data_IF_769196600182
#
_entry.id   IF_769196600182
#
_cell.length_a   1.000
_cell.length_b   1.000
_cell.length_c   1.000
_cell.angle_alpha   90.00
_cell.angle_beta   90.00
_cell.angle_gamma   90.00
#
_symmetry.space_group_name_H-M   'P 1'
#
loop_
_entity.id
_entity.type
_entity.pdbx_description
1 polymer ?
#
# COMPACT_ATOMS: atom_id res chain seq x y z
N UNK A 1 4.20 -16.82 7.63
CA UNK A 1 2.66 -17.97 7.77
C UNK A 1 1.71 -17.57 8.71
N UNK A 2 1.95 -17.48 10.07
CA UNK A 2 0.74 -17.46 10.91
C UNK A 2 -0.04 -16.17 10.85
N UNK A 3 0.29 -14.88 10.44
CA UNK A 3 -0.06 -13.84 10.46
C UNK A 3 -1.03 -13.78 9.06
N UNK A 4 -0.88 -14.55 8.15
CA UNK A 4 -1.27 -14.41 6.51
C UNK A 4 -2.09 -15.31 6.97
N UNK A 5 -2.55 -16.67 7.45
CA UNK A 5 -3.31 -17.96 7.72
C UNK A 5 -4.33 -16.64 8.80
N UNK A 6 -4.00 -16.39 9.45
CA UNK A 6 -5.04 -15.45 10.58
C UNK A 6 -5.53 -14.24 9.33
N UNK A 7 -4.96 -13.66 9.20
CA UNK A 7 -5.65 -12.71 7.96
C UNK A 7 -6.65 -13.21 6.94
N UNK A 8 -6.25 -14.88 6.30
CA UNK A 8 -7.05 -15.61 5.40
C UNK A 8 -8.05 -16.15 6.12
N UNK A 9 -7.95 -16.42 7.54
CA UNK A 9 -9.45 -16.87 8.13
C UNK A 9 -10.11 -16.03 8.46
N UNK A 10 -10.01 -14.26 8.97
CA UNK A 10 -10.74 -13.17 9.92
C UNK A 10 -11.19 -12.92 8.06
N UNK A 11 -10.53 -13.29 7.16
CA UNK A 11 -11.18 -12.65 5.64
C UNK A 11 -12.07 -13.96 5.12
N UNK A 12 -12.37 -15.25 5.87
CA UNK A 12 -13.15 -15.87 5.63
C UNK A 12 -12.40 -16.67 3.90
N UNK A 13 -10.97 -16.44 3.73
CA UNK A 13 -10.62 -17.20 2.55
C UNK A 13 -9.82 -18.33 2.68
N UNK A 14 -9.49 -18.91 3.51
CA UNK A 14 -8.93 -19.56 4.15
C UNK A 14 -8.85 -20.96 3.40
N UNK A 15 -9.84 -21.45 2.43
CA UNK A 15 -10.43 -22.44 1.86
C UNK A 15 -9.75 -22.15 0.61
N UNK A 16 -9.45 -20.73 0.07
CA UNK A 16 -8.40 -20.81 -0.53
C UNK A 16 -7.05 -20.74 -0.86
N UNK A 17 -6.55 -21.05 0.53
CA UNK A 17 -5.42 -21.38 0.90
C UNK A 17 -5.00 -22.82 1.78
N UNK A 18 -5.89 -23.37 1.02
CA UNK A 18 -5.77 -25.02 1.47
C UNK A 18 -3.83 -25.49 1.34
N UNK A 19 -3.56 -26.64 2.86
CA UNK A 19 -2.00 -27.01 2.69
C UNK A 19 -1.64 -27.52 1.22
N UNK A 20 -2.29 -28.03 0.07
CA UNK A 20 -1.88 -28.15 -1.42
C UNK A 20 -1.91 -27.06 -1.80
N UNK A 21 -2.42 -26.14 -1.81
CA UNK A 21 -2.45 -24.68 -2.97
C UNK A 21 -0.85 -24.20 -1.71
N UNK A 22 -0.57 -23.99 -0.67
CA UNK A 22 0.88 -23.76 -0.03
C UNK A 22 2.01 -24.60 -0.48
N UNK A 23 1.36 -26.57 -0.25
CA UNK A 23 2.89 -27.01 -0.90
C UNK A 23 3.08 -26.40 -2.38
N UNK A 24 2.09 -26.36 -3.42
CA UNK A 24 2.56 -26.01 -4.76
C UNK A 24 3.17 -24.65 -4.61
N UNK A 25 3.24 -23.91 -4.01
CA UNK A 25 3.59 -21.81 -3.58
C UNK A 25 5.37 -22.37 -3.24
N UNK A 26 5.20 -23.27 -2.28
CA UNK A 26 6.79 -23.75 -1.30
C UNK A 26 7.64 -24.39 -2.20
N UNK A 27 6.96 -25.16 -3.45
CA UNK A 27 7.52 -26.01 -4.77
C UNK A 27 7.64 -24.98 -5.78
N UNK A 28 7.81 -24.17 -5.70
CA UNK A 28 7.56 -23.16 -6.96
C UNK A 28 8.80 -22.28 -6.80
N UNK A 29 9.07 -22.45 -5.35
CA UNK A 29 9.57 -20.81 -4.68
C UNK A 29 11.41 -20.58 -5.73
N UNK A 30 11.21 -21.70 -6.36
CA UNK A 30 12.97 -21.43 -7.81
C UNK A 30 12.30 -20.54 -8.94
N UNK A 31 11.15 -20.82 -9.42
CA UNK A 31 10.29 -20.68 -10.17
C UNK A 31 9.51 -19.27 -10.41
N UNK A 32 10.08 -17.67 -10.58
CA UNK A 32 9.71 -16.86 -10.80
C UNK A 32 8.47 -16.81 -11.33
N UNK A 33 8.26 -17.38 -12.66
CA UNK A 33 6.94 -16.63 -13.23
C UNK A 33 5.76 -17.83 -12.70
N UNK A 34 6.33 -18.99 -12.53
CA UNK A 34 5.11 -20.04 -11.29
C UNK A 34 4.96 -19.37 -10.41
N UNK A 35 5.73 -18.73 -9.35
CA UNK A 35 5.07 -17.62 -8.38
C UNK A 35 4.65 -17.04 -8.93
N UNK A 36 4.67 -15.63 -9.87
CA UNK A 36 3.86 -14.84 -9.91
C UNK A 36 2.37 -15.08 -10.42
N UNK A 37 2.14 -16.54 -11.61
CA UNK A 37 1.38 -17.12 -12.30
C UNK A 37 0.47 -17.49 -10.71
N UNK A 38 1.26 -18.06 -9.94
CA UNK A 38 -0.10 -18.77 -8.57
C UNK A 38 -0.40 -17.39 -7.52
N UNK A 39 0.43 -16.58 -7.52
CA UNK A 39 -0.17 -15.21 -6.48
C UNK A 39 -1.45 -14.48 -7.59
N UNK A 40 -1.03 -14.62 -8.96
CA UNK A 40 -2.23 -13.57 -9.80
C UNK A 40 -3.52 -14.92 -9.54
N UNK A 41 -3.13 -15.95 -9.49
CA UNK A 41 -4.51 -17.12 -9.27
C UNK A 41 -5.02 -16.91 -7.98
N UNK A 42 -4.37 -16.54 -7.00
CA UNK A 42 -4.86 -16.41 -5.34
C UNK A 42 -5.80 -15.24 -5.63
N UNK A 43 -5.13 -13.50 -5.55
CA UNK A 43 -5.55 -12.52 -5.46
C UNK A 43 -6.82 -12.65 -6.32
N UNK A 44 -6.73 -13.43 -7.69
CA UNK A 44 -7.89 -13.38 -8.49
C UNK A 44 -9.35 -14.01 -7.83
N UNK A 45 -8.99 -15.14 -7.29
CA UNK A 45 -9.45 -16.31 -6.63
C UNK A 45 -10.19 -15.55 -5.21
N UNK A 46 -9.69 -14.64 -4.35
CA UNK A 46 -9.99 -14.03 -3.52
C UNK A 46 -11.01 -12.87 -3.96
N UNK A 47 -10.87 -12.34 -4.61
CA UNK A 47 -11.42 -10.85 -5.17
C UNK A 47 -12.87 -11.58 -5.80
N UNK A 48 -12.70 -12.73 -6.72
CA UNK A 48 -14.31 -13.44 -6.74
C UNK A 48 -15.27 -13.82 -5.46
N UNK A 49 -14.10 -14.44 -4.97
CA UNK A 49 -15.05 -14.67 -3.44
C UNK A 49 -15.78 -13.28 -2.59
N UNK A 50 -15.28 -12.26 -2.76
CA UNK A 50 -15.45 -11.11 -1.94
C UNK A 50 -16.58 -10.30 -2.98
N UNK A 51 -16.56 -10.60 -4.28
CA UNK A 51 -17.95 -9.95 -4.73
C UNK A 51 -18.69 -10.51 -4.88
N UNK A 52 -18.78 -11.77 -5.39
CA UNK A 52 -19.97 -13.02 -5.01
C UNK A 52 -20.49 -12.96 -3.72
N UNK A 53 -20.11 -12.58 -2.96
CA UNK A 53 -20.54 -12.38 -1.24
C UNK A 53 -20.97 -11.01 -1.19
N UNK A 54 -21.17 -10.08 -1.72
CA UNK A 54 -21.02 -8.35 -1.48
C UNK A 54 -20.40 -8.25 -0.20
N UNK A 55 -19.75 -8.47 0.12
CA UNK A 55 -18.31 -8.08 1.10
C UNK A 55 -17.70 -6.89 0.40
N UNK A 56 -18.50 -6.10 0.15
CA UNK A 56 -17.76 -4.86 -0.04
C UNK A 56 -16.91 -3.66 0.54
N UNK A 57 -17.62 -3.90 1.89
CA UNK A 57 -16.31 -3.24 3.20
C UNK A 57 -14.96 -4.24 2.94
N UNK A 58 -15.24 -5.69 3.20
CA UNK A 58 -14.27 -6.44 3.20
C UNK A 58 -13.04 -6.03 2.27
N UNK A 59 -13.70 -6.21 0.73
CA UNK A 59 -12.68 -5.94 0.21
C UNK A 59 -12.51 -4.30 -0.30
N UNK A 60 -12.93 -3.05 0.15
CA UNK A 60 -12.46 -1.80 0.68
C UNK A 60 -11.40 -1.96 1.66
N UNK A 61 -11.40 -2.97 2.64
CA UNK A 61 -10.74 -3.03 3.78
C UNK A 61 -9.10 -4.00 3.25
N UNK A 62 -9.17 -4.87 2.50
CA UNK A 62 -7.94 -5.50 1.86
C UNK A 62 -7.83 -4.40 1.13
N UNK A 63 -8.00 -3.85 0.19
CA UNK A 63 -7.66 -3.00 -0.72
C UNK A 63 -6.90 -1.82 0.21
N UNK A 64 -7.66 -1.25 0.97
CA UNK A 64 -7.00 0.19 1.64
C UNK A 64 -5.82 -0.10 2.36
N UNK A 65 -5.55 -1.92 3.30
CA UNK A 65 -4.15 -2.67 3.38
C UNK A 65 -3.10 -2.89 2.57
N UNK A 66 -3.59 -3.24 1.23
CA UNK A 66 -2.66 -2.76 0.24
C UNK A 66 -2.17 -2.16 -0.28
N UNK A 67 -2.99 -0.90 -0.44
CA UNK A 67 -2.45 0.97 -0.53
C UNK A 67 -1.60 1.08 0.62
N UNK A 68 -1.76 0.87 2.02
CA UNK A 68 -1.08 1.46 2.77
C UNK A 68 0.02 0.66 2.63
N UNK A 69 0.46 -0.68 2.61
CA UNK A 69 1.59 -1.55 2.56
C UNK A 69 2.55 -1.35 1.68
N UNK A 70 1.67 -0.83 0.43
CA UNK A 70 2.49 -0.47 -0.71
C UNK A 70 3.20 1.12 -0.47
N UNK A 71 2.58 1.60 -0.45
CA UNK A 71 3.02 3.02 0.25
C UNK A 71 3.99 3.20 1.12
N UNK A 72 3.91 2.50 2.46
CA UNK A 72 4.73 1.95 3.25
C UNK A 72 6.02 1.66 2.71
N UNK A 73 5.98 0.35 2.12
CA UNK A 73 7.51 -0.20 1.22
C UNK A 73 8.10 0.66 0.59
N UNK A 74 7.28 1.68 -0.28
CA UNK A 74 7.96 2.57 -0.92
C UNK A 74 8.89 3.93 -0.38
N UNK A 75 7.78 4.60 1.19
CA UNK A 75 8.46 4.95 1.66
C UNK A 75 9.88 4.80 2.67
N UNK A 76 9.55 3.64 3.06
CA UNK A 76 10.70 3.21 4.11
C UNK A 76 11.78 3.16 3.33
N UNK A 77 12.10 2.52 1.67
CA UNK A 77 13.14 2.21 0.78
C UNK A 77 13.67 3.75 0.69
N UNK A 78 12.87 4.71 0.51
CA UNK A 78 13.71 6.52 0.51
C UNK A 78 14.03 6.64 1.56
N UNK A 79 13.36 6.54 2.89
CA UNK A 79 14.03 6.92 3.97
C UNK A 79 15.19 6.04 4.76
N UNK A 80 15.17 4.54 3.95
CA UNK A 80 16.25 3.97 4.37
C UNK A 80 17.30 3.31 3.44
N UNK A 81 17.30 4.02 2.48
CA UNK A 81 18.14 3.98 1.38
C UNK A 81 20.00 4.74 1.66
N UNK A 82 21.03 3.51 1.48
CA UNK A 82 22.49 3.60 1.60
C UNK A 82 22.24 5.47 1.56
N UNK A 83 23.26 5.77 2.43
CA UNK A 83 23.75 7.17 2.64
C UNK A 83 25.12 7.75 2.07
N UNK A 84 25.60 6.59 2.09
CA UNK A 84 27.79 6.51 1.53
C UNK A 84 27.41 5.98 0.37
N UNK A 85 26.40 6.07 -0.72
CA UNK A 85 26.28 6.10 -2.41
C UNK A 85 26.35 7.25 -2.89
N UNK A 86 27.17 7.44 -4.07
CA UNK A 86 26.97 8.45 -4.93
C UNK A 86 25.69 9.01 -5.15
N UNK A 87 25.84 10.42 -5.42
CA UNK A 87 24.49 11.21 -5.70
C UNK A 87 23.96 11.18 -6.65
N UNK A 88 24.69 10.52 -7.92
CA UNK A 88 23.90 9.78 -9.00
C UNK A 88 23.47 8.56 -9.56
N UNK A 89 24.54 8.16 -8.38
CA UNK A 89 23.56 6.73 -8.34
C UNK A 89 22.21 6.55 -7.32
N UNK A 90 22.20 7.24 -6.50
CA UNK A 90 21.16 7.73 -5.09
C UNK A 90 19.68 8.12 -5.74
N UNK A 91 20.23 9.35 -6.94
CA UNK A 91 19.37 9.97 -7.71
C UNK A 91 18.66 9.06 -9.21
N UNK A 92 19.17 7.95 -9.42
CA UNK A 92 18.71 7.20 -10.83
C UNK A 92 17.94 6.65 -9.90
N UNK A 93 17.72 6.20 -8.92
CA UNK A 93 16.85 5.31 -7.93
C UNK A 93 15.67 6.19 -6.65
N UNK A 94 16.08 6.76 -6.38
CA UNK A 94 15.36 7.74 -5.70
C UNK A 94 14.27 8.67 -6.62
N UNK A 95 14.70 9.79 -7.23
CA UNK A 95 13.82 10.03 -8.21
C UNK A 95 12.52 9.50 -8.85
N UNK A 96 12.44 8.28 -9.01
CA UNK A 96 11.48 8.20 -9.70
C UNK A 96 10.53 7.34 -9.07
N UNK A 97 11.20 6.87 -7.73
CA UNK A 97 10.07 6.48 -6.39
C UNK A 97 9.75 7.34 -5.87
N UNK A 98 10.63 8.11 -5.55
CA UNK A 98 9.79 9.75 -4.95
C UNK A 98 8.62 9.91 -5.97
N UNK A 99 8.50 10.00 -7.64
CA UNK A 99 7.95 10.30 -8.18
C UNK A 99 6.13 9.28 -8.46
N UNK A 100 6.74 8.22 -7.92
CA UNK A 100 5.71 7.22 -7.51
C UNK A 100 5.01 7.23 -6.54
N UNK A 101 5.63 7.84 -5.19
CA UNK A 101 5.26 8.05 -4.22
C UNK A 101 4.07 9.12 -4.24
N UNK A 102 4.83 10.45 -4.57
CA UNK A 102 3.73 11.57 -4.95
C UNK A 102 2.58 11.35 -5.55
N UNK A 103 2.94 10.57 -6.49
CA UNK A 103 1.12 10.18 -7.67
C UNK A 103 0.46 9.44 -6.87
N UNK A 104 0.27 8.91 -5.37
CA UNK A 104 -0.73 8.18 -4.83
C UNK A 104 -1.53 9.57 -4.00
N UNK A 105 -1.32 10.29 -4.14
CA UNK A 105 -2.72 11.56 -3.74
C UNK A 105 -3.81 10.86 -4.01
N UNK A 106 -4.33 11.02 -5.95
CA UNK A 106 -5.36 11.10 -6.40
C UNK A 106 -6.07 9.75 -5.85
N UNK A 107 -5.02 8.30 -6.08
CA UNK A 107 -5.50 7.15 -5.67
C UNK A 107 -5.85 7.10 -3.92
N UNK A 108 -5.62 7.83 -2.87
CA UNK A 108 -5.99 8.04 -1.61
C UNK A 108 -7.04 8.68 -1.81
N UNK A 109 -7.43 9.97 -2.29
CA UNK A 109 -8.59 10.65 -2.38
C UNK A 109 -9.95 9.45 -2.92
N UNK A 110 -9.60 9.29 -3.79
CA UNK A 110 -10.41 8.09 -4.43
C UNK A 110 -10.55 6.69 -3.76
N UNK A 111 -9.64 6.39 -2.76
CA UNK A 111 -9.92 5.34 -1.47
C UNK A 111 -10.78 6.23 -0.42
N UNK A 112 -10.31 7.23 0.05
CA UNK A 112 -11.02 7.48 0.90
C UNK A 112 -12.77 7.67 0.57
N UNK A 113 -13.24 8.44 -0.66
CA UNK A 113 -14.47 8.17 -0.88
C UNK A 113 -15.24 6.83 -1.35
N UNK A 114 -14.38 5.68 -1.55
CA UNK A 114 -15.04 4.59 -1.39
C UNK A 114 -15.47 4.00 -0.26
N UNK A 115 -14.43 4.20 0.84
CA UNK A 115 -14.66 3.76 2.30
C UNK A 115 -15.48 4.34 2.81
N UNK A 116 -16.31 6.00 2.53
CA UNK A 116 -17.05 6.86 3.10
C UNK A 116 -18.37 6.44 2.81
N UNK A 117 -18.28 6.07 1.35
CA UNK A 117 -19.40 5.65 0.52
C UNK A 117 -20.03 4.01 1.21
N UNK A 118 -19.19 3.28 2.07
CA UNK A 118 -19.90 2.17 2.56
C UNK A 118 -20.23 2.54 4.13
N UNK A 119 -21.47 1.34 4.41
CA UNK A 119 -21.85 1.99 5.64
C UNK A 119 -21.06 1.48 6.99
N UNK A 120 -20.14 2.59 7.41
CA UNK A 120 -19.60 2.58 8.63
C UNK A 120 -19.36 1.93 9.78
N UNK A 121 -18.96 0.59 10.50
CA UNK A 121 -18.57 0.39 11.50
C UNK A 121 -17.57 1.51 12.67
N UNK A 122 -18.00 1.61 13.59
CA UNK A 122 -17.16 2.68 14.40
C UNK A 122 -15.64 2.88 13.98
N UNK A 123 -14.97 1.14 14.14
CA UNK A 123 -13.68 0.91 13.54
C UNK A 123 -13.09 1.38 11.92
N UNK A 124 -13.69 1.90 11.08
CA UNK A 124 -13.53 2.27 10.12
C UNK A 124 -13.67 3.76 9.85
N UNK A 125 -14.18 4.35 10.91
CA UNK A 125 -13.98 5.61 11.41
C UNK A 125 -12.85 6.45 11.66
N UNK A 126 -11.94 6.20 12.00
CA UNK A 126 -10.50 6.15 13.19
C UNK A 126 -10.26 5.92 11.72
N UNK A 127 -9.69 4.94 10.65
CA UNK A 127 -8.83 4.88 9.23
C UNK A 127 -8.76 5.87 8.67
N UNK A 128 -10.32 5.97 8.35
CA UNK A 128 -10.90 7.37 7.29
C UNK A 128 -10.28 8.56 7.73
N UNK A 129 -10.20 9.03 9.24
CA UNK A 129 -9.80 10.11 9.55
C UNK A 129 -8.10 10.27 9.11
N UNK A 130 -7.85 9.28 9.61
CA UNK A 130 -6.30 8.92 9.64
C UNK A 130 -5.33 8.89 8.17
N UNK A 131 -5.97 8.20 7.11
CA UNK A 131 -6.39 8.71 5.51
C UNK A 131 -6.25 10.13 5.39
N UNK A 132 -7.50 10.95 6.33
CA UNK A 132 -7.74 12.24 5.44
C UNK A 132 -6.76 12.88 6.00
N UNK A 133 -6.34 12.82 6.91
CA UNK A 133 -4.87 13.73 7.71
C UNK A 133 -3.47 13.15 6.80
N UNK A 134 -3.07 11.85 6.11
CA UNK A 134 -2.38 11.76 5.23
C UNK A 134 -2.48 12.36 3.63
N UNK A 135 -3.98 12.68 3.11
CA UNK A 135 -4.21 13.10 1.91
C UNK A 135 -3.99 14.67 2.06
N UNK A 136 -4.40 15.09 3.60
CA UNK A 136 -4.00 17.13 3.74
C UNK A 136 -2.14 17.03 3.90
N UNK A 137 -1.66 16.07 4.56
CA UNK A 137 0.01 16.23 3.56
C UNK A 137 0.47 16.61 2.20
N UNK A 138 -0.41 15.34 1.74
CA UNK A 138 -0.04 15.47 0.14
C UNK A 138 -0.53 16.54 -0.55
N UNK A 139 -2.10 17.28 0.11
CA UNK A 139 -2.40 18.50 -0.02
C UNK A 139 -0.53 19.98 -0.01
N UNK A 140 -0.91 19.88 1.13
CA UNK A 140 0.40 21.27 1.50
C UNK A 140 1.26 20.91 0.68
N UNK A 141 1.82 20.02 0.11
CA UNK A 141 3.33 19.59 -0.89
C UNK A 141 3.08 20.44 -2.46
N UNK A 142 2.15 20.84 -2.62
CA UNK A 142 1.73 21.40 -4.12
C UNK A 142 2.55 21.00 -5.24
N UNK A 143 2.44 19.90 -5.31
CA UNK A 143 3.10 18.81 -6.11
C UNK A 143 3.55 19.33 -7.55
N UNK A 144 1.92 19.25 -8.02
CA UNK A 144 1.80 19.97 -9.38
C UNK A 144 2.79 21.38 -9.76
N UNK A 145 2.72 22.22 -9.11
CA UNK A 145 3.42 23.57 -8.65
C UNK A 145 5.06 23.30 -8.95
N UNK A 146 5.27 22.40 -7.73
CA UNK A 146 6.70 22.35 -8.27
C UNK A 146 7.17 21.53 -9.61
N UNK A 147 7.01 20.61 -9.91
CA UNK A 147 6.76 19.80 -11.29
C UNK A 147 6.72 20.66 -11.90
N UNK A 148 5.78 21.58 -12.23
CA UNK A 148 5.48 22.77 -13.51
C UNK A 148 6.41 23.48 -13.65
N UNK A 149 7.35 24.27 -12.12
CA UNK A 149 8.57 24.77 -11.86
C UNK A 149 9.85 24.12 -12.14
N UNK A 150 10.04 23.03 -12.26
CA UNK A 150 10.97 21.78 -13.03
C UNK A 150 11.79 21.89 -11.75
N UNK A 151 11.40 22.04 -10.17
CA UNK A 151 12.17 21.84 -9.39
C UNK A 151 11.98 20.41 -9.14
N UNK A 152 11.72 19.30 -9.91
CA UNK A 152 11.21 17.89 -9.50
C UNK A 152 12.41 17.39 -8.16
N UNK A 153 13.92 17.47 -8.75
CA UNK A 153 15.00 17.27 -7.59
C UNK A 153 15.33 17.69 -6.49
N UNK A 154 14.34 19.26 -6.21
CA UNK A 154 14.22 19.18 -4.41
C UNK A 154 13.25 18.38 -3.74
N UNK A 155 12.84 17.98 -4.45
CA UNK A 155 11.62 16.95 -4.13
C UNK A 155 12.40 15.84 -2.56
N UNK A 156 13.15 15.42 -3.13
CA UNK A 156 13.89 14.51 -2.79
C UNK A 156 14.60 14.56 -1.28
N UNK A 157 15.32 15.54 -1.31
CA UNK A 157 15.40 16.45 0.60
C UNK A 157 14.34 17.02 0.99
N UNK A 158 12.77 17.13 0.78
CA UNK A 158 11.55 17.82 0.86
C UNK A 158 11.73 17.08 2.42
N UNK A 159 11.31 17.77 3.69
CA UNK A 159 11.46 17.18 4.52
C UNK A 159 9.71 16.42 4.58
N UNK A 160 8.61 16.85 3.41
CA UNK A 160 7.97 16.69 3.19
C UNK A 160 7.61 15.07 3.05
N UNK A 161 8.92 14.12 2.25
CA UNK A 161 8.40 12.45 2.05
C UNK A 161 8.76 12.01 3.63
N UNK A 162 9.59 12.56 4.54
CA UNK A 162 9.44 12.50 6.03
C UNK A 162 8.19 12.08 6.26
N UNK A 163 7.73 13.18 6.51
CA UNK A 163 6.10 13.63 7.10
C UNK A 163 4.88 12.21 6.53
N UNK A 164 4.83 12.07 4.97
CA UNK A 164 4.01 11.04 4.68
C UNK A 164 5.09 9.55 5.11
N UNK A 165 5.97 9.60 4.97
CA UNK A 165 6.87 8.23 5.56
C UNK A 165 6.31 7.99 7.19
N UNK A 166 6.48 9.25 8.12
CA UNK A 166 5.59 9.06 9.38
C UNK A 166 4.38 8.87 9.90
N UNK A 167 3.80 9.10 8.78
CA UNK A 167 2.00 9.05 8.72
C UNK A 167 1.84 7.73 7.99
N UNK A 168 2.29 7.46 7.19
CA UNK A 168 1.83 5.86 6.93
C UNK A 168 2.80 5.32 7.77
N UNK A 169 3.05 5.71 7.98
CA UNK A 169 3.99 4.07 9.27
C UNK A 169 3.18 4.28 10.53
N UNK A 170 2.57 5.51 10.73
CA UNK A 170 1.41 5.70 11.90
C UNK A 170 0.32 4.71 11.46
N UNK A 171 0.10 5.07 10.78
CA UNK A 171 -1.44 4.39 10.57
C UNK A 171 -1.22 2.81 10.25
N UNK A 172 -0.07 2.45 9.37
CA UNK A 172 0.28 1.17 9.13
C UNK A 172 0.05 0.20 10.64
N UNK A 173 1.09 0.52 11.89
CA UNK A 173 1.32 0.75 13.53
C UNK A 173 -0.06 -0.34 13.86
N UNK A 174 -1.15 1.80 13.25
CA UNK A 174 -2.67 1.05 14.22
C UNK A 174 -3.92 -0.15 13.66
N UNK A 175 -3.58 0.24 12.48
CA UNK A 175 -4.08 -1.55 11.53
C UNK A 175 -2.97 -3.08 12.12
N UNK A 176 -1.98 -3.07 12.37
CA UNK A 176 -1.63 -3.94 12.60
C UNK A 176 -1.33 -4.88 14.27
N UNK A 177 -2.40 -4.78 15.23
CA UNK A 177 -2.48 -5.34 16.42
C UNK A 177 -2.22 -6.88 16.63
#
# INVERSE_FOLDING_TARGET
VTASKQLADKLQIASIFEPAAVKRFESNLKNKDSLVYLIDESIKSADKYLKDNERNTIAAMVFTGTFIEGLFIATEIVATYPSDLPADVKNMVLIPLVRVILKQEKPLEDLIKVLQSLEIEPDINDLVKSLQDLHKLYKELNIEEKIQKNQGDLILTDKTIQSITKKVKEIRTNIIK
#
